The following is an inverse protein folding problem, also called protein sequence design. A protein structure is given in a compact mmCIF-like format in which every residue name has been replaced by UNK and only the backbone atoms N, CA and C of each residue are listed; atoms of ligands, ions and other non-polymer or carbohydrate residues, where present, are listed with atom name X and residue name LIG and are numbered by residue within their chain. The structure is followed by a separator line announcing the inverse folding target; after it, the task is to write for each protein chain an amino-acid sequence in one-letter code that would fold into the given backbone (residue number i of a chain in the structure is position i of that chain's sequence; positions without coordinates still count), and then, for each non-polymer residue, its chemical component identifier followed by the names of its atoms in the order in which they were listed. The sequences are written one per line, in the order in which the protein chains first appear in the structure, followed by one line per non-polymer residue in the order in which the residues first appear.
data_IF_031092603923
#
_entry.id   IF_031092603923
#
_cell.length_a   1.000
_cell.length_b   1.000
_cell.length_c   1.000
_cell.angle_alpha   90.00
_cell.angle_beta   90.00
_cell.angle_gamma   90.00
#
_symmetry.space_group_name_H-M   'P 1'
#
loop_
_entity.id
_entity.type
_entity.pdbx_description
1 polymer ?
#
# COMPACT_ATOMS: atom_id res chain seq x y z
N UNK A 1 -11.63 6.09 11.07
CA UNK A 1 -12.17 4.82 12.27
C UNK A 1 -11.21 3.73 11.14
N UNK A 2 -9.84 2.75 11.76
CA UNK A 2 -9.39 1.83 11.02
C UNK A 2 -10.44 0.49 11.62
N UNK A 3 -10.64 -0.44 10.24
CA UNK A 3 -10.99 -1.17 10.35
C UNK A 3 -10.58 -2.35 11.50
N UNK A 4 -9.46 -2.15 12.29
CA UNK A 4 -9.10 -3.11 12.92
C UNK A 4 -9.65 -2.53 14.19
N UNK A 5 -9.86 -1.10 14.80
CA UNK A 5 -10.06 -0.63 16.11
C UNK A 5 -11.59 -1.37 16.15
N UNK A 6 -12.52 -1.31 15.09
CA UNK A 6 -13.88 -1.80 15.41
C UNK A 6 -14.22 -3.39 15.10
N UNK A 7 -12.93 -3.89 15.36
CA UNK A 7 -12.97 -5.30 14.97
C UNK A 7 -12.46 -6.28 16.71
N UNK A 8 -11.80 -5.05 17.82
CA UNK A 8 -11.36 -5.14 18.85
C UNK A 8 -12.30 -5.97 19.07
N UNK A 9 -12.02 -7.18 20.71
CA UNK A 9 -12.48 -7.77 21.14
C UNK A 9 -12.07 -6.98 22.43
N UNK A 10 -13.36 -6.88 23.57
CA UNK A 10 -13.34 -6.49 24.86
C UNK A 10 -11.95 -6.95 25.66
N UNK A 11 -11.18 -5.87 25.91
CA UNK A 11 -9.89 -6.25 26.56
C UNK A 11 -8.95 -6.70 25.56
N UNK A 12 -9.26 -6.16 23.96
CA UNK A 12 -7.77 -6.02 23.21
C UNK A 12 -7.14 -5.21 22.87
N UNK A 13 -5.97 -4.99 22.80
CA UNK A 13 -5.63 -3.68 22.55
C UNK A 13 -5.04 -3.86 21.42
N UNK A 14 -4.66 -2.64 20.64
CA UNK A 14 -3.30 -2.75 19.29
C UNK A 14 -2.06 -2.40 19.99
N UNK A 15 -1.43 -3.08 19.65
CA UNK A 15 0.18 -2.95 19.80
C UNK A 15 1.23 -2.39 19.25
N UNK A 16 0.73 -2.56 18.00
CA UNK A 16 1.62 -2.26 17.21
C UNK A 16 0.66 -2.07 15.36
N UNK A 17 0.59 -1.08 14.98
CA UNK A 17 -0.26 -0.88 13.43
C UNK A 17 0.98 -0.62 11.89
N UNK A 18 1.19 -1.11 11.43
CA UNK A 18 1.66 -0.87 9.90
C UNK A 18 1.33 -0.78 9.00
N UNK A 19 1.45 -0.23 8.05
CA UNK A 19 1.06 -0.30 6.63
C UNK A 19 1.81 -0.45 5.24
N UNK A 20 1.57 -1.12 4.12
CA UNK A 20 2.40 -0.74 3.25
C UNK A 20 2.98 -0.09 3.13
N UNK A 21 4.37 0.14 2.97
CA UNK A 21 5.43 0.96 2.63
C UNK A 21 4.92 1.91 0.73
N UNK A 22 5.49 2.92 0.96
CA UNK A 22 5.08 3.95 -0.02
C UNK A 22 5.95 3.92 -1.91
N UNK A 23 6.63 2.70 -1.30
CA UNK A 23 7.23 1.95 -2.28
C UNK A 23 6.29 1.40 -3.59
N UNK A 24 5.29 1.21 -2.97
CA UNK A 24 4.40 0.05 -3.66
C UNK A 24 3.41 0.92 -4.51
N UNK A 25 3.49 2.44 -4.26
CA UNK A 25 2.57 3.78 -5.37
C UNK A 25 3.72 3.91 -6.64
N UNK A 26 5.35 3.51 -6.21
CA UNK A 26 6.02 4.21 -6.98
C UNK A 26 5.49 4.22 -8.13
N UNK A 27 5.12 3.13 -8.80
CA UNK A 27 4.51 2.51 -10.31
C UNK A 27 3.53 3.99 -10.87
N UNK A 28 2.62 3.65 -9.65
CA UNK A 28 1.83 4.93 -10.10
C UNK A 28 2.05 6.62 -10.19
N UNK A 29 2.68 6.61 -9.34
CA UNK A 29 3.47 7.92 -9.14
C UNK A 29 4.32 8.45 -10.67
N UNK A 30 5.13 7.74 -10.83
CA UNK A 30 5.80 7.99 -12.25
C UNK A 30 4.98 7.78 -13.47
N UNK A 31 3.97 6.76 -13.33
CA UNK A 31 3.25 6.87 -14.16
C UNK A 31 1.89 7.77 -14.51
N UNK A 32 1.80 8.42 -13.44
CA UNK A 32 0.61 9.67 -13.33
C UNK A 32 1.60 10.78 -13.49
N UNK A 33 3.00 10.70 -13.63
CA UNK A 33 3.78 12.30 -13.28
C UNK A 33 4.15 12.04 -15.16
N UNK A 34 4.27 11.11 -15.76
CA UNK A 34 4.44 10.87 -16.94
C UNK A 34 3.39 11.51 -17.96
N UNK A 35 2.26 11.18 -17.67
CA UNK A 35 1.21 11.57 -17.94
C UNK A 35 0.81 12.78 -18.04
N UNK A 36 0.83 13.45 -16.63
CA UNK A 36 0.76 14.90 -16.35
C UNK A 36 1.72 16.16 -17.19
N UNK A 37 3.10 15.34 -17.26
CA UNK A 37 3.81 16.13 -17.86
C UNK A 37 3.92 16.20 -19.40
N UNK A 38 3.35 14.98 -19.80
CA UNK A 38 3.11 15.02 -21.21
C UNK A 38 1.80 15.96 -22.14
N UNK A 39 0.73 15.67 -21.04
CA UNK A 39 -0.46 16.80 -21.04
C UNK A 39 -0.14 17.82 -21.03
N UNK A 40 0.59 18.97 -19.80
CA UNK A 40 1.20 20.04 -19.49
C UNK A 40 1.81 20.40 -20.84
N UNK A 41 3.19 19.64 -21.08
CA UNK A 41 3.53 20.07 -22.49
C UNK A 41 2.87 20.29 -23.33
N UNK A 42 1.96 19.29 -24.05
CA UNK A 42 1.01 19.38 -24.93
C UNK A 42 0.23 20.61 -24.80
N UNK A 43 -0.05 20.96 -24.20
CA UNK A 43 -0.87 21.85 -23.72
C UNK A 43 -0.35 23.54 -23.66
N UNK A 44 1.09 23.48 -23.26
CA UNK A 44 1.47 24.58 -23.54
C UNK A 44 2.30 24.85 -24.65
N UNK A 45 2.62 23.62 -25.45
CA UNK A 45 3.27 23.86 -27.08
C UNK A 45 2.11 23.67 -27.73
N UNK A 46 0.64 23.89 -27.74
CA UNK A 46 -0.18 24.67 -28.94
C UNK A 46 -0.28 25.67 -28.81
N UNK A 47 -0.54 26.55 -27.03
CA UNK A 47 -0.57 28.05 -27.03
C UNK A 47 0.40 28.59 -27.21
N UNK A 48 1.58 27.73 -28.04
CA UNK A 48 2.51 28.29 -28.68
C UNK A 48 2.30 28.35 -30.05
N UNK A 49 1.55 27.68 -30.67
CA UNK A 49 1.51 27.82 -31.99
C UNK A 49 0.70 28.78 -32.43
N UNK A 50 1.35 29.59 -33.33
CA UNK A 50 -0.20 30.33 -34.29
C UNK A 50 -0.39 29.74 -35.59
N UNK A 51 -1.71 29.66 -36.38
CA UNK A 51 -1.96 29.36 -37.16
C UNK A 51 -2.76 27.72 -37.67
N UNK A 52 -2.77 27.07 -36.86
CA UNK A 52 -3.19 25.71 -36.77
C UNK A 52 -4.62 25.80 -36.94
N UNK A 53 -5.77 25.38 -37.33
CA UNK A 53 -6.94 25.07 -37.16
C UNK A 53 -8.05 25.30 -35.66
N UNK A 54 -8.69 25.86 -35.45
CA UNK A 54 -9.12 25.84 -34.21
C UNK A 54 -9.59 24.93 -33.62
N UNK A 55 -10.01 24.51 -34.63
CA UNK A 55 -10.88 22.70 -34.38
C UNK A 55 -10.09 21.74 -33.77
N UNK A 56 -9.03 21.38 -34.67
CA UNK A 56 -7.63 20.77 -34.17
C UNK A 56 -7.60 20.65 -32.56
N UNK A 57 -6.81 22.58 -32.50
CA UNK A 57 -6.77 22.73 -31.48
C UNK A 57 -7.58 22.67 -29.93
N UNK A 58 -8.52 22.51 -30.60
CA UNK A 58 -9.69 22.19 -29.30
C UNK A 58 -9.40 20.65 -28.99
N UNK A 59 -9.72 19.73 -30.06
CA UNK A 59 -9.64 18.13 -29.83
C UNK A 59 -8.24 18.43 -29.07
N UNK A 60 -7.17 18.56 -29.19
CA UNK A 60 -5.89 18.70 -28.99
C UNK A 60 -6.08 18.77 -26.98
N UNK A 61 -6.38 20.06 -27.34
CA UNK A 61 -6.62 20.25 -25.90
C UNK A 61 -7.18 19.38 -24.87
N UNK A 62 -8.18 18.93 -25.61
CA UNK A 62 -9.11 18.00 -24.86
C UNK A 62 -8.72 16.36 -24.48
N UNK A 63 -7.76 16.29 -25.27
CA UNK A 63 -6.64 15.63 -25.42
C UNK A 63 -5.55 15.39 -24.22
N UNK A 64 -5.41 16.84 -23.87
CA UNK A 64 -4.07 16.98 -23.20
C UNK A 64 -4.64 16.98 -21.44
N UNK A 65 -5.95 17.57 -22.01
CA UNK A 65 -7.04 17.35 -20.41
C UNK A 65 -6.94 16.09 -19.79
N UNK A 66 -7.55 14.93 -21.00
CA UNK A 66 -7.84 13.88 -20.62
C UNK A 66 -6.81 13.05 -20.09
N UNK A 67 -5.04 13.20 -20.32
CA UNK A 67 -3.94 12.80 -20.01
C UNK A 67 -4.03 13.04 -18.90
N UNK A 68 -4.38 14.23 -18.31
CA UNK A 68 -3.67 14.99 -17.20
C UNK A 68 -4.79 14.46 -16.12
N UNK A 69 -6.46 14.08 -16.07
CA UNK A 69 -7.11 13.43 -16.09
C UNK A 69 -7.04 12.14 -14.89
N UNK A 70 -6.21 10.83 -16.37
CA UNK A 70 -5.80 10.04 -16.21
C UNK A 70 -4.75 9.91 -15.07
N UNK A 71 -3.71 10.87 -15.28
CA UNK A 71 -2.54 10.62 -14.82
C UNK A 71 -3.03 10.95 -12.84
N UNK A 72 -3.36 11.98 -12.58
CA UNK A 72 -4.39 12.17 -11.35
C UNK A 72 -4.73 10.65 -10.87
N UNK A 73 -5.94 10.29 -11.97
CA UNK A 73 -6.96 9.16 -11.55
C UNK A 73 -5.92 7.86 -10.87
N UNK A 74 -4.90 7.60 -11.54
CA UNK A 74 -3.62 6.60 -11.74
C UNK A 74 -3.01 7.05 -10.29
N UNK A 75 -2.70 7.79 -10.03
CA UNK A 75 -2.01 8.30 -8.36
C UNK A 75 -3.27 8.25 -7.11
N UNK A 76 -4.14 8.47 -7.42
CA UNK A 76 -5.30 8.57 -6.56
C UNK A 76 -5.64 6.83 -6.07
N UNK A 77 -5.89 6.06 -7.12
CA UNK A 77 -6.27 4.74 -7.27
C UNK A 77 -4.54 3.94 -6.38
N UNK A 78 -3.53 4.85 -6.65
CA UNK A 78 -2.08 3.76 -5.96
C UNK A 78 -1.98 4.57 -4.45
N UNK A 79 -2.52 5.87 -3.76
CA UNK A 79 -2.70 6.12 -2.85
C UNK A 79 -3.93 5.35 -2.53
N UNK A 80 -5.26 5.10 -2.79
CA UNK A 80 -6.28 4.06 -2.42
C UNK A 80 -5.69 2.41 -1.79
N UNK A 81 -4.90 1.94 -2.81
CA UNK A 81 -4.69 0.48 -2.63
C UNK A 81 -3.70 0.61 -1.17
N UNK A 82 -2.83 1.39 -1.56
CA UNK A 82 -1.79 1.56 0.21
C UNK A 82 -2.72 2.03 1.34
N UNK A 83 -3.87 2.95 0.88
CA UNK A 83 -4.09 3.07 2.22
C UNK A 83 -5.34 1.67 2.90
N UNK A 84 -5.34 0.78 1.66
CA UNK A 84 -6.62 0.12 1.72
C UNK A 84 -6.01 -1.45 2.54
N UNK A 85 -4.88 -1.39 2.98
CA UNK A 85 -4.13 -2.82 3.26
C UNK A 85 -3.56 -1.54 5.10
N UNK A 86 -4.31 -2.88 5.93
CA UNK A 86 -4.02 -2.14 7.33
C UNK A 86 -3.20 -3.20 7.85
N UNK A 87 -2.05 -3.43 8.67
CA UNK A 87 -1.69 -4.38 9.40
C UNK A 87 -1.47 -4.33 11.14
N UNK A 88 -1.84 -5.10 11.88
CA UNK A 88 -1.90 -4.90 13.28
C UNK A 88 -1.51 -6.32 14.17
N UNK A 89 -0.81 -5.73 15.19
CA UNK A 89 -0.68 -6.92 16.42
C UNK A 89 -0.96 -6.05 17.33
N UNK A 90 -1.83 -7.23 17.78
CA UNK A 90 -2.80 -7.03 18.95
C UNK A 90 -2.16 -8.10 20.38
N UNK A 91 -2.88 -7.80 21.52
CA UNK A 91 -2.28 -8.41 23.10
C UNK A 91 -2.94 -9.83 22.49
N UNK A 92 -3.81 -10.30 21.48
CA UNK A 92 -4.44 -11.79 21.33
C UNK A 92 -3.88 -12.42 20.37
N UNK A 93 -3.90 -11.53 18.81
CA UNK A 93 -3.61 -11.91 17.22
C UNK A 93 -2.93 -10.29 16.39
N UNK A 94 -2.55 -11.27 15.33
CA UNK A 94 -1.85 -10.99 13.96
C UNK A 94 -3.40 -10.92 13.31
N UNK A 95 -3.65 -9.59 13.00
CA UNK A 95 -4.88 -8.68 11.80
C UNK A 95 -4.31 -8.57 11.23
N UNK A 96 -4.51 -8.91 9.69
CA UNK A 96 -4.03 -8.38 8.42
C UNK A 96 -5.40 -8.34 7.42
N UNK A 97 -5.47 -7.10 7.30
CA UNK A 97 -6.73 -6.35 6.09
C UNK A 97 -6.40 -5.97 5.08
N UNK A 98 -6.42 -6.46 3.94
CA UNK A 98 -5.73 -6.38 2.41
C UNK A 98 -7.14 -6.04 1.62
N UNK A 99 -6.76 -5.27 0.42
CA UNK A 99 -8.27 -5.01 -0.42
C UNK A 99 -8.94 -3.48 -0.57
N UNK A 100 -9.06 -3.07 -1.73
CA UNK A 100 -10.29 -2.14 -1.99
C UNK A 100 -11.55 -2.43 -1.77
N UNK A 101 -11.87 -3.55 -3.16
CA UNK A 101 -13.23 -3.71 -3.38
C UNK A 101 -13.69 -5.14 -2.71
N UNK A 102 -12.56 -6.28 -3.05
CA UNK A 102 -12.44 -7.55 -2.69
C UNK A 102 -11.73 -7.12 -0.87
N UNK A 103 -12.41 -7.18 0.18
CA UNK A 103 -11.78 -7.30 1.41
C UNK A 103 -11.34 -9.01 2.08
N UNK A 104 -9.94 -9.07 1.98
CA UNK A 104 -9.56 -10.11 2.64
C UNK A 104 -8.80 -9.77 4.26
N UNK A 105 -9.58 -10.20 5.01
CA UNK A 105 -8.96 -10.22 6.33
C UNK A 105 -8.72 -11.78 6.58
N UNK A 106 -7.39 -11.46 7.15
CA UNK A 106 -6.38 -13.21 8.34
C UNK A 106 -6.15 -12.04 9.66
N UNK A 107 -6.48 -13.23 10.21
CA UNK A 107 -6.64 -13.45 11.67
C UNK A 107 -5.79 -14.47 12.38
N UNK A 108 -4.58 -14.32 12.69
CA UNK A 108 -3.93 -15.69 13.42
C UNK A 108 -3.95 -15.23 14.88
N UNK A 109 -4.36 -16.61 15.77
CA UNK A 109 -3.91 -16.10 17.18
C UNK A 109 -2.49 -16.07 17.55
N UNK A 110 -1.66 -15.30 18.28
CA UNK A 110 -0.78 -15.08 18.82
C UNK A 110 -0.03 -16.74 18.75
N UNK A 111 -0.95 -17.07 19.98
CA UNK A 111 -0.28 -19.09 20.08
C UNK A 111 -0.53 -19.60 18.73
N UNK A 112 -1.31 -19.23 17.70
CA UNK A 112 -0.28 -20.36 16.77
C UNK A 112 -0.02 -19.93 16.03
N UNK A 113 0.80 -18.79 16.05
CA UNK A 113 2.11 -18.40 15.31
C UNK A 113 3.56 -18.96 15.50
N UNK A 114 3.58 -19.94 14.25
CA UNK A 114 5.07 -21.09 14.49
C UNK A 114 6.27 -20.58 14.51
N UNK A 115 6.59 -19.51 13.35
CA UNK A 115 7.02 -18.29 12.68
C UNK A 115 6.84 -17.75 11.84
N UNK A 116 7.90 -16.58 12.09
CA UNK A 116 8.16 -15.10 11.18
C UNK A 116 8.97 -15.19 10.56
N UNK A 117 9.34 -15.28 9.18
CA UNK A 117 10.40 -15.21 7.90
C UNK A 117 10.03 -13.33 8.01
N UNK A 118 11.62 -13.05 7.90
CA UNK A 118 11.44 -11.91 7.48
C UNK A 118 12.47 -11.69 6.25
N UNK A 119 12.07 -11.33 5.40
CA UNK A 119 12.76 -11.10 3.93
C UNK A 119 13.25 -9.24 3.48
N UNK A 120 14.57 -9.36 3.23
CA UNK A 120 14.32 -7.53 3.01
C UNK A 120 15.63 -7.52 1.34
N UNK A 121 15.39 -7.18 0.69
CA UNK A 121 16.10 -6.78 -0.54
C UNK A 121 17.11 -5.47 0.05
N UNK A 122 18.28 -5.60 -0.96
CA UNK A 122 19.20 -4.53 -0.15
C UNK A 122 18.53 -3.05 -0.40
N UNK A 123 17.63 -2.75 -1.74
CA UNK A 123 17.15 -1.65 -1.62
C UNK A 123 15.68 -1.88 -0.63
N UNK A 124 15.38 -2.32 -0.44
CA UNK A 124 13.98 -2.76 0.98
C UNK A 124 14.67 -2.22 2.18
N UNK A 125 16.30 -3.13 2.59
CA UNK A 125 16.62 -2.43 3.80
C UNK A 125 16.95 -1.15 3.89
N UNK A 126 17.35 -0.13 2.81
CA UNK A 126 17.61 1.26 2.81
C UNK A 126 16.45 2.06 3.33
N UNK A 127 14.93 1.26 2.61
CA UNK A 127 14.51 2.02 2.32
C UNK A 127 13.18 2.03 3.67
N UNK A 128 13.82 0.31 4.54
CA UNK A 128 12.78 0.15 5.27
C UNK A 128 11.30 -0.59 5.28
N UNK A 129 11.55 -1.21 3.89
CA UNK A 129 10.25 -2.32 3.48
C UNK A 129 10.93 -3.43 3.38
N UNK A 130 10.30 -4.43 3.43
CA UNK A 130 10.36 -6.08 3.18
C UNK A 130 9.04 -6.85 3.18
N UNK A 131 9.37 -8.12 3.30
CA UNK A 131 8.52 -9.05 2.95
C UNK A 131 8.30 -9.92 4.39
N UNK A 132 7.20 -10.07 4.51
CA UNK A 132 6.91 -10.61 6.41
C UNK A 132 6.37 -12.13 5.85
N UNK A 133 6.41 -13.27 6.30
CA UNK A 133 5.24 -14.32 5.78
C UNK A 133 5.72 -14.89 7.43
N UNK A 134 4.31 -15.40 7.69
CA UNK A 134 3.60 -15.55 9.08
C UNK A 134 3.33 -17.27 8.79
N UNK A 135 4.06 -18.49 9.56
CA UNK A 135 3.94 -19.19 9.51
C UNK A 135 2.62 -20.03 11.26
N UNK A 136 1.63 -20.09 10.79
CA UNK A 136 0.54 -21.08 11.58
C UNK A 136 0.81 -22.23 11.85
N UNK A 137 0.47 -23.15 12.52
CA UNK A 137 0.23 -24.34 13.17
C UNK A 137 -0.59 -24.77 12.22
N UNK A 138 -0.45 -25.58 11.01
CA UNK A 138 -0.85 -26.04 10.17
C UNK A 138 -0.34 -25.88 9.10
N UNK A 139 0.98 -25.18 8.58
CA UNK A 139 1.32 -25.32 7.31
C UNK A 139 0.58 -24.19 6.62
N UNK A 140 -0.23 -23.08 7.26
CA UNK A 140 -0.79 -22.07 6.55
C UNK A 140 0.47 -21.10 7.04
N UNK A 141 0.86 -20.01 5.16
CA UNK A 141 2.09 -19.55 4.81
C UNK A 141 1.46 -18.43 4.27
N UNK A 142 1.41 -17.36 4.93
CA UNK A 142 1.02 -15.77 3.97
C UNK A 142 1.78 -15.13 4.19
N UNK A 143 2.50 -14.84 2.65
CA UNK A 143 3.45 -13.98 2.40
C UNK A 143 2.81 -12.29 2.05
N UNK A 144 3.17 -11.11 2.75
CA UNK A 144 2.78 -9.66 2.85
C UNK A 144 4.44 -9.08 2.26
N UNK A 145 4.18 -8.46 1.11
CA UNK A 145 4.88 -7.93 0.38
C UNK A 145 5.17 -6.38 0.95
N UNK A 146 6.49 -5.92 0.40
CA UNK A 146 6.60 -4.17 0.70
C UNK A 146 6.16 -3.74 2.04
N UNK A 147 5.65 -4.47 3.38
CA UNK A 147 5.10 -4.19 4.64
C UNK A 147 6.51 -2.79 4.91
N UNK A 148 6.00 -2.12 5.53
CA UNK A 148 7.29 -0.80 6.37
C UNK A 148 7.37 -1.87 7.58
N UNK A 149 8.64 -1.15 7.31
CA UNK A 149 9.26 -1.84 9.11
C UNK A 149 9.11 -3.31 9.59
N UNK A 150 9.62 -4.09 8.77
CA UNK A 150 8.95 -5.89 8.67
C UNK A 150 9.91 -5.96 10.11
N UNK A 151 10.74 -5.67 10.32
CA UNK A 151 11.57 -6.10 11.43
C UNK A 151 10.83 -5.26 12.79
N UNK A 152 10.73 -4.58 13.00
CA UNK A 152 9.60 -4.02 14.13
C UNK A 152 8.66 -4.85 14.62
N UNK A 153 7.80 -5.28 13.37
CA UNK A 153 6.80 -6.12 13.01
C UNK A 153 6.95 -7.27 13.67
N UNK A 154 8.03 -7.91 13.52
CA UNK A 154 8.51 -8.91 13.98
C UNK A 154 8.83 -9.07 15.20
N UNK A 155 9.53 -7.95 15.69
CA UNK A 155 10.16 -8.01 17.01
C UNK A 155 8.97 -7.73 17.82
N UNK A 156 7.73 -7.02 17.42
CA UNK A 156 6.55 -6.58 18.56
C UNK A 156 5.29 -8.43 18.42
N UNK A 157 5.65 -8.92 17.30
CA UNK A 157 4.44 -10.42 17.35
C UNK A 157 5.34 -11.68 18.25
N UNK A 158 6.86 -11.25 18.40
CA UNK A 158 7.67 -12.03 19.01
C UNK A 158 7.24 -12.08 20.91
N UNK A 159 7.09 -10.73 21.30
CA UNK A 159 7.35 -10.11 22.31
C UNK A 159 6.10 -10.05 22.79
N UNK A 160 4.97 -9.96 21.83
CA UNK A 160 3.62 -10.78 22.85
C UNK A 160 3.59 -11.96 22.98
N UNK A 161 4.21 -13.14 21.91
CA UNK A 161 4.22 -14.43 22.08
C UNK A 161 4.45 -14.59 23.73
N UNK A 162 5.39 -13.92 24.05
CA UNK A 162 6.38 -14.14 25.14
C UNK A 162 5.18 -13.48 26.34
N UNK A 163 4.41 -12.79 26.27
CA UNK A 163 3.99 -12.54 27.48
C UNK A 163 2.87 -13.46 27.53
N UNK A 164 2.53 -14.51 26.50
CA UNK A 164 1.09 -15.41 26.97
C UNK A 164 1.81 -16.67 27.21
N UNK A 165 3.60 -17.01 27.74
CA UNK A 165 3.72 -17.89 28.44
C UNK A 165 3.91 -18.03 29.33
#
# INVERSE_FOLDING_TARGET
MSYIDATLVPGEEVVYQTRLHWVVMLGHILFSLVLVIAGAGLFVYLRMQTGLDMNLVRILIGFAALLAIVGVAAFIVGMARRNATEMAVTTRRVVIKTGLAARKTIEMLLNKVESIEVSETTGGRMLGYGTIVIIGTGGTSEPFHRMAHPLQFRSQVQQQIEKLK
#
